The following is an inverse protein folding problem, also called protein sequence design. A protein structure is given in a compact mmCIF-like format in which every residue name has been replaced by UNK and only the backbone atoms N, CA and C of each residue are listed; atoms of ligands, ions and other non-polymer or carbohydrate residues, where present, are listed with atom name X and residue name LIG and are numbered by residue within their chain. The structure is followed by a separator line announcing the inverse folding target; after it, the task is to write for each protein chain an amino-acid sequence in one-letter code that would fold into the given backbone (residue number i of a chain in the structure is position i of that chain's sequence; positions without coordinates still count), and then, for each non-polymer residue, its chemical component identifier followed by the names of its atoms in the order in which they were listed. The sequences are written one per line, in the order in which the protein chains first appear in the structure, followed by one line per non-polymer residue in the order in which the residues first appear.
data_IF_947999829679
#
_entry.id   IF_947999829679
#
_cell.length_a   1.000
_cell.length_b   1.000
_cell.length_c   1.000
_cell.angle_alpha   90.00
_cell.angle_beta   90.00
_cell.angle_gamma   90.00
#
_symmetry.space_group_name_H-M   'P 1'
#
loop_
_entity.id
_entity.type
_entity.pdbx_description
1 polymer ?
#
# COMPACT_ATOMS: atom_id res chain seq x y z
N UNK A 1 6.45 61.83 -37.33
CA UNK A 1 6.31 60.80 -37.96
C UNK A 1 4.92 60.09 -37.36
N UNK A 2 3.23 60.75 -38.04
CA UNK A 2 2.94 60.32 -39.09
C UNK A 2 2.69 58.78 -38.24
N UNK A 3 1.06 58.85 -38.08
CA UNK A 3 -0.47 59.13 -37.99
C UNK A 3 -0.87 57.50 -38.56
N UNK A 4 -2.33 57.10 -37.59
CA UNK A 4 -3.52 56.86 -38.94
C UNK A 4 -4.12 55.84 -37.59
N UNK A 5 -5.25 55.59 -36.80
CA UNK A 5 -6.69 56.16 -37.46
C UNK A 5 -6.64 54.73 -37.94
N UNK A 6 -8.06 53.89 -37.72
CA UNK A 6 -9.34 54.28 -37.59
C UNK A 6 -9.86 52.86 -36.70
N UNK A 7 -10.97 53.54 -35.86
CA UNK A 7 -12.52 52.96 -35.70
C UNK A 7 -12.74 52.05 -36.21
N UNK A 8 -13.56 51.49 -35.48
CA UNK A 8 -14.60 50.17 -36.05
C UNK A 8 -15.41 49.71 -34.05
N UNK A 9 -16.80 50.56 -34.41
CA UNK A 9 -17.65 50.16 -32.88
C UNK A 9 -18.39 48.96 -34.03
N UNK A 10 -18.30 47.68 -32.75
CA UNK A 10 -18.73 46.96 -33.15
C UNK A 10 -19.82 46.36 -32.24
N UNK A 11 -20.75 46.58 -31.73
CA UNK A 11 -21.76 46.65 -30.85
C UNK A 11 -22.34 45.19 -30.81
N UNK A 12 -22.18 44.31 -29.99
CA UNK A 12 -22.80 42.99 -29.94
C UNK A 12 -23.25 42.96 -28.34
N UNK A 13 -24.45 42.81 -28.39
CA UNK A 13 -25.30 42.39 -27.35
C UNK A 13 -25.31 41.31 -26.53
N UNK A 14 -24.76 41.73 -25.33
CA UNK A 14 -25.22 41.50 -23.90
C UNK A 14 -26.47 40.81 -24.09
N UNK A 15 -26.51 39.19 -24.76
CA UNK A 15 -27.34 37.88 -23.88
C UNK A 15 -27.34 37.89 -22.74
N UNK A 16 -28.08 38.37 -21.53
CA UNK A 16 -28.10 37.33 -20.60
C UNK A 16 -28.65 36.37 -20.34
N UNK A 17 -28.07 35.14 -20.78
CA UNK A 17 -28.40 33.94 -20.32
C UNK A 17 -27.85 33.25 -18.97
N UNK A 18 -28.67 33.75 -17.66
CA UNK A 18 -28.35 33.03 -16.52
C UNK A 18 -29.12 31.73 -16.51
N UNK A 19 -28.49 30.49 -17.11
CA UNK A 19 -28.53 29.40 -16.61
C UNK A 19 -27.79 28.67 -15.85
N UNK A 20 -28.95 28.80 -14.63
CA UNK A 20 -28.48 27.82 -13.56
C UNK A 20 -28.44 26.57 -14.00
N UNK A 21 -27.76 25.83 -13.79
CA UNK A 21 -26.93 24.49 -14.03
C UNK A 21 -27.23 24.08 -12.23
N UNK A 22 -28.29 23.18 -12.18
CA UNK A 22 -27.82 22.83 -10.60
C UNK A 22 -26.90 21.61 -11.14
N UNK A 23 -25.32 21.93 -10.85
CA UNK A 23 -24.03 20.79 -10.29
C UNK A 23 -24.70 20.14 -9.70
N UNK A 24 -25.23 18.69 -9.80
CA UNK A 24 -25.56 17.35 -9.03
C UNK A 24 -24.23 17.55 -9.19
N UNK A 25 -23.87 17.69 -7.64
CA UNK A 25 -22.77 16.78 -6.99
C UNK A 25 -22.61 15.56 -6.75
N UNK A 26 -22.15 14.51 -8.21
CA UNK A 26 -22.40 13.28 -7.79
C UNK A 26 -21.11 12.92 -7.06
N UNK A 27 -21.86 12.68 -5.42
CA UNK A 27 -21.43 12.10 -4.82
C UNK A 27 -20.32 10.49 -4.85
N UNK A 28 -19.66 10.66 -5.59
CA UNK A 28 -18.35 9.26 -5.32
C UNK A 28 -19.15 8.81 -4.34
N UNK A 29 -18.61 7.18 -4.13
CA UNK A 29 -18.72 6.42 -3.55
C UNK A 29 -17.43 6.72 -2.22
N UNK A 30 -17.01 6.94 -1.23
CA UNK A 30 -15.71 6.91 -0.74
C UNK A 30 -15.48 5.41 -0.71
N UNK A 31 -14.44 4.98 -1.47
CA UNK A 31 -13.94 3.81 -1.38
C UNK A 31 -12.74 3.40 -0.11
N UNK A 32 -12.88 3.77 0.79
CA UNK A 32 -11.97 3.98 1.92
C UNK A 32 -11.24 2.72 2.03
N UNK A 33 -11.81 1.27 2.03
CA UNK A 33 -11.71 0.30 2.24
C UNK A 33 -10.63 -0.50 1.43
N UNK A 34 -10.55 -0.49 -0.11
CA UNK A 34 -9.73 -0.38 -0.63
C UNK A 34 -8.15 0.35 -0.52
N UNK A 35 -8.46 1.08 -0.29
CA UNK A 35 -7.35 2.28 -0.10
C UNK A 35 -6.44 1.68 0.84
N UNK A 36 -7.73 1.87 1.72
CA UNK A 36 -6.65 1.38 3.49
C UNK A 36 -5.95 0.36 3.73
N UNK A 37 -6.62 -1.10 2.86
CA UNK A 37 -6.08 -2.50 2.78
C UNK A 37 -4.58 -2.27 1.90
N UNK A 38 -4.38 -1.40 0.83
CA UNK A 38 -3.13 -1.13 0.08
C UNK A 38 -2.59 -0.77 0.56
N UNK A 39 -2.73 0.59 0.98
CA UNK A 39 -1.73 1.55 2.25
C UNK A 39 -1.14 0.52 3.36
N UNK A 40 -1.90 0.01 3.78
CA UNK A 40 -1.22 -1.53 4.57
C UNK A 40 -0.70 -2.70 4.38
N UNK A 41 -0.92 -2.67 3.32
CA UNK A 41 0.46 -4.00 2.02
C UNK A 41 1.38 -3.25 1.67
N UNK A 42 1.38 -1.32 1.96
CA UNK A 42 2.42 -0.87 1.64
C UNK A 42 3.87 -0.65 2.64
N UNK A 43 2.97 -0.54 3.45
CA UNK A 43 3.58 -0.42 4.88
C UNK A 43 4.26 -1.79 5.21
N UNK A 44 3.42 -2.57 5.37
CA UNK A 44 4.34 -4.06 5.44
C UNK A 44 5.81 -4.16 4.66
N UNK A 45 5.51 -4.23 3.20
CA UNK A 45 6.26 -4.14 2.70
C UNK A 45 7.34 -3.37 2.46
N UNK A 46 7.03 -1.84 3.09
CA UNK A 46 8.57 -1.20 3.67
C UNK A 46 9.00 -1.36 4.98
N UNK A 47 8.24 -2.23 6.00
CA UNK A 47 9.09 -2.56 7.02
C UNK A 47 9.51 -3.27 6.53
N UNK A 48 9.50 -4.90 5.96
CA UNK A 48 10.33 -5.83 5.36
C UNK A 48 11.72 -5.43 5.03
N UNK A 49 11.53 -4.21 3.55
CA UNK A 49 12.52 -3.60 3.29
C UNK A 49 13.55 -3.44 4.74
N UNK A 50 13.04 -2.65 4.85
CA UNK A 50 13.94 -2.25 6.22
C UNK A 50 14.51 -2.67 7.17
N UNK A 51 13.75 -4.08 7.22
CA UNK A 51 13.82 -5.43 8.74
C UNK A 51 15.28 -6.23 7.64
N UNK A 52 15.31 -6.06 6.54
CA UNK A 52 16.20 -6.74 5.54
C UNK A 52 17.82 -6.21 5.26
N UNK A 53 17.38 -4.56 4.93
CA UNK A 53 18.79 -4.03 4.84
C UNK A 53 19.42 -3.39 5.59
N UNK A 54 20.59 -4.00 5.56
CA UNK A 54 22.26 -3.53 7.07
C UNK A 54 23.20 -2.77 5.88
N UNK A 55 23.69 -1.45 7.08
CA UNK A 55 24.76 -1.11 6.83
C UNK A 55 25.93 -2.30 5.82
N UNK A 56 26.47 -1.44 4.60
CA UNK A 56 27.56 -1.84 3.52
C UNK A 56 27.27 -3.35 2.99
N UNK A 57 25.85 -3.39 2.49
CA UNK A 57 25.17 -4.25 1.79
C UNK A 57 24.89 -4.02 0.53
N UNK A 58 25.33 -4.52 -0.53
CA UNK A 58 25.57 -4.61 -2.01
C UNK A 58 24.23 -4.16 -2.36
N UNK A 59 24.24 -2.96 -3.61
CA UNK A 59 23.42 -2.85 -4.25
C UNK A 59 22.59 -3.50 -5.15
N UNK A 60 22.70 -4.82 -5.72
CA UNK A 60 21.98 -5.92 -5.74
C UNK A 60 21.25 -7.12 -5.04
N UNK A 61 21.56 -6.45 -4.04
CA UNK A 61 20.56 -7.06 -2.57
C UNK A 61 19.47 -7.23 -2.53
N UNK A 62 18.64 -6.28 -3.03
CA UNK A 62 17.28 -5.92 -3.62
C UNK A 62 16.02 -6.66 -2.48
N UNK A 63 16.39 -6.37 -1.22
CA UNK A 63 15.27 -6.58 -0.54
C UNK A 63 14.23 -6.25 -0.50
N UNK A 64 12.71 -7.77 -0.71
CA UNK A 64 11.74 -7.04 -0.80
C UNK A 64 10.69 -8.57 -0.68
N UNK A 65 9.22 -7.97 -0.01
CA UNK A 65 8.26 -8.63 0.07
C UNK A 65 7.78 -9.24 -1.24
N UNK A 66 7.46 -10.43 -1.44
CA UNK A 66 6.32 -10.59 -2.59
C UNK A 66 5.53 -11.52 -1.99
N UNK A 67 4.50 -12.25 -0.86
CA UNK A 67 3.95 -12.33 -0.69
C UNK A 67 3.40 -11.12 0.66
N UNK A 68 1.88 -11.08 1.31
CA UNK A 68 1.81 -10.39 2.52
C UNK A 68 0.65 -11.11 2.67
N UNK A 69 0.45 -11.71 4.35
CA UNK A 69 -1.38 -11.87 4.84
C UNK A 69 -0.92 -10.79 5.84
N UNK A 70 -2.20 -10.26 5.87
CA UNK A 70 -2.78 -9.19 7.36
C UNK A 70 -3.50 -9.67 7.42
N UNK A 71 -3.76 -10.27 9.05
CA UNK A 71 -4.83 -10.32 9.92
C UNK A 71 -4.56 -9.42 11.25
N UNK A 72 -5.65 -8.61 11.19
CA UNK A 72 -5.59 -6.94 12.26
C UNK A 72 -3.91 -7.00 12.27
N UNK A 73 -3.52 -7.08 13.75
CA UNK A 73 -2.22 -6.00 13.81
C UNK A 73 -0.79 -7.51 13.62
N UNK A 74 -1.17 -8.15 12.50
CA UNK A 74 -0.32 -9.25 12.72
C UNK A 74 -0.22 -9.50 11.03
N UNK A 75 0.88 -9.03 10.73
CA UNK A 75 1.08 -9.84 9.24
C UNK A 75 2.52 -10.85 9.29
N UNK A 76 2.51 -11.65 7.89
CA UNK A 76 3.20 -12.49 7.57
C UNK A 76 3.29 -12.57 5.79
N UNK A 77 4.65 -12.66 5.66
CA UNK A 77 5.37 -12.06 4.66
C UNK A 77 6.32 -12.89 4.06
N UNK A 78 6.36 -13.24 2.46
CA UNK A 78 7.57 -13.86 2.50
C UNK A 78 8.76 -13.02 1.61
N UNK A 79 9.69 -13.23 2.03
CA UNK A 79 10.78 -11.67 1.96
C UNK A 79 12.13 -12.89 0.68
N UNK A 80 12.53 -11.66 0.09
CA UNK A 80 13.55 -12.23 -0.94
C UNK A 80 14.97 -11.22 -0.34
N UNK A 81 16.09 -11.70 -0.33
CA UNK A 81 17.11 -10.93 -0.48
C UNK A 81 18.85 -11.58 -1.00
N UNK A 82 18.79 -11.03 -2.51
CA UNK A 82 19.09 -11.88 -3.21
C UNK A 82 18.79 -13.21 -3.23
N UNK A 83 19.48 -14.24 -3.33
CA UNK A 83 19.35 -15.36 -3.86
C UNK A 83 18.64 -16.21 -2.31
N UNK A 84 18.88 -15.54 -1.21
CA UNK A 84 17.91 -15.94 0.13
C UNK A 84 16.53 -16.08 0.22
N UNK A 85 15.90 -16.32 0.93
CA UNK A 85 14.38 -15.99 0.97
C UNK A 85 13.99 -16.83 3.09
N UNK A 86 12.68 -16.34 2.81
CA UNK A 86 12.06 -17.24 3.49
C UNK A 86 11.04 -16.38 3.85
N UNK A 87 10.25 -16.51 5.16
CA UNK A 87 9.23 -16.08 6.01
C UNK A 87 9.38 -14.75 6.91
N UNK A 88 9.05 -13.96 6.87
CA UNK A 88 8.73 -12.61 8.45
C UNK A 88 7.58 -12.64 9.15
N UNK A 89 7.42 -12.70 10.49
CA UNK A 89 6.20 -12.63 11.29
C UNK A 89 6.40 -10.76 11.58
N UNK A 90 5.84 -10.01 11.30
CA UNK A 90 5.07 -8.30 11.74
C UNK A 90 4.17 -8.62 12.47
N UNK A 91 4.51 -7.43 13.79
CA UNK A 91 3.15 -6.90 14.53
C UNK A 91 3.32 -5.38 14.10
N UNK A 92 2.07 -4.75 14.46
CA UNK A 92 1.64 -3.58 14.15
C UNK A 92 1.48 -3.09 15.82
N UNK A 93 2.20 -2.09 16.11
CA UNK A 93 2.95 -1.71 17.43
C UNK A 93 2.89 -0.35 17.54
N UNK A 94 1.79 0.59 17.90
CA UNK A 94 1.88 2.42 17.88
C UNK A 94 2.10 2.38 16.50
N UNK A 95 0.91 2.21 15.44
CA UNK A 95 0.68 2.56 14.69
C UNK A 95 1.92 1.92 13.53
N UNK A 96 2.75 1.07 13.50
CA UNK A 96 3.88 0.64 13.11
C UNK A 96 3.88 -0.52 12.98
N UNK A 97 4.70 -1.17 11.82
CA UNK A 97 4.79 -2.43 11.57
C UNK A 97 6.42 -2.69 12.20
N UNK A 98 6.44 -3.70 12.92
CA UNK A 98 7.56 -4.64 13.85
C UNK A 98 7.93 -5.63 13.63
N UNK A 99 8.90 -6.08 13.23
CA UNK A 99 9.96 -7.29 12.83
C UNK A 99 9.44 -8.41 14.21
N UNK A 100 8.30 -9.22 14.27
CA UNK A 100 8.91 -10.03 15.51
C UNK A 100 9.53 -11.38 15.59
N UNK A 101 9.37 -11.79 14.10
CA UNK A 101 10.51 -13.30 13.82
C UNK A 101 10.55 -13.25 12.54
N UNK A 102 11.59 -14.24 12.25
CA UNK A 102 11.73 -14.45 10.78
C UNK A 102 12.58 -15.20 10.53
N UNK A 103 12.29 -16.30 9.30
CA UNK A 103 13.02 -17.69 9.39
C UNK A 103 13.59 -17.45 8.07
N UNK A 104 14.23 -18.98 7.73
CA UNK A 104 14.72 -19.11 6.25
C UNK A 104 14.17 -19.67 5.69
N UNK A 105 12.75 -20.39 6.14
CA UNK A 105 12.00 -21.11 5.56
C UNK A 105 10.40 -20.75 5.98
N UNK A 106 9.71 -21.70 5.74
CA UNK A 106 8.04 -21.32 5.98
C UNK A 106 8.16 -21.42 7.46
N UNK A 107 7.30 -20.33 7.78
CA UNK A 107 6.65 -20.56 9.22
C UNK A 107 5.35 -21.53 9.08
N UNK A 108 5.12 -22.48 10.05
CA UNK A 108 4.14 -22.95 10.64
C UNK A 108 2.84 -21.68 11.29
N UNK A 109 1.54 -22.27 11.51
CA UNK A 109 0.81 -22.15 12.56
C UNK A 109 1.21 -22.13 14.14
N UNK A 110 1.53 -23.36 14.35
CA UNK A 110 2.32 -23.80 15.76
C UNK A 110 3.54 -22.74 16.41
N UNK A 111 4.77 -22.31 14.91
CA UNK A 111 5.41 -21.56 15.33
C UNK A 111 4.98 -20.36 15.30
N UNK A 112 4.50 -19.58 14.99
CA UNK A 112 3.42 -18.30 15.24
C UNK A 112 2.91 -18.60 16.07
N UNK A 113 1.54 -19.08 17.08
CA UNK A 113 1.23 -19.56 18.21
C UNK A 113 2.47 -19.44 19.30
N UNK A 114 3.52 -19.72 19.05
CA UNK A 114 4.89 -20.15 19.97
C UNK A 114 5.73 -18.21 20.12
N UNK A 115 5.55 -17.51 19.11
CA UNK A 115 5.25 -16.29 18.82
C UNK A 115 4.87 -15.60 19.79
N UNK A 116 2.92 -15.65 19.99
CA UNK A 116 2.58 -15.40 20.93
C UNK A 116 1.40 -14.66 20.32
N UNK A 117 0.97 -14.94 18.83
CA UNK A 117 -0.05 -15.29 17.74
C UNK A 117 -1.53 -15.52 17.52
N UNK A 118 -2.41 -15.03 18.36
CA UNK A 118 -3.59 -15.61 18.50
C UNK A 118 -4.06 -17.18 17.34
N UNK A 119 -4.27 -18.27 18.03
CA UNK A 119 -4.36 -19.13 17.06
C UNK A 119 -5.40 -19.28 15.90
N UNK A 120 -6.78 -18.37 16.00
CA UNK A 120 -7.46 -18.27 14.84
C UNK A 120 -6.65 -17.27 13.68
N UNK A 121 -5.72 -16.36 14.30
CA UNK A 121 -4.83 -15.57 13.75
C UNK A 121 -3.71 -16.32 12.89
N UNK A 122 -3.30 -16.86 13.33
CA UNK A 122 -2.20 -17.66 12.95
C UNK A 122 -2.42 -18.24 12.29
N UNK A 123 -3.45 -19.40 12.18
CA UNK A 123 -4.06 -20.23 10.93
C UNK A 123 -4.44 -19.49 9.69
N UNK A 124 -5.05 -18.23 10.18
CA UNK A 124 -5.57 -17.42 8.78
C UNK A 124 -4.53 -16.62 8.05
N UNK A 125 -3.07 -16.24 8.70
CA UNK A 125 -2.26 -15.64 8.37
C UNK A 125 -1.52 -17.15 7.16
N UNK A 126 -1.56 -18.29 7.50
CA UNK A 126 -1.00 -19.38 7.07
C UNK A 126 -1.35 -19.40 6.20
N UNK A 127 -2.90 -19.85 5.97
CA UNK A 127 -3.93 -19.86 4.96
C UNK A 127 -3.85 -18.67 3.73
N UNK A 128 -3.74 -17.52 3.71
CA UNK A 128 -3.49 -16.41 3.02
C UNK A 128 -2.49 -16.08 2.41
N UNK A 129 -1.45 -16.41 2.94
CA UNK A 129 -0.08 -16.33 2.26
C UNK A 129 0.21 -17.92 1.57
N UNK A 130 -0.38 -18.79 1.80
CA UNK A 130 -0.20 -20.22 0.71
C UNK A 130 -0.67 -20.08 0.02
N UNK A 131 -2.12 -19.33 0.19
CA UNK A 131 -2.96 -19.24 -1.49
C UNK A 131 -2.22 -18.04 -2.40
N UNK A 132 -1.23 -17.66 -2.06
CA UNK A 132 -0.72 -16.68 -3.06
C UNK A 132 -0.07 -17.21 -3.84
N UNK A 133 0.35 -18.32 -3.65
CA UNK A 133 1.90 -19.10 -4.16
C UNK A 133 1.01 -19.78 -5.37
N UNK A 134 0.04 -20.09 -5.80
CA UNK A 134 -0.49 -20.61 -6.60
C UNK A 134 -0.97 -19.93 -7.74
N UNK A 135 -0.63 -18.45 -7.33
CA UNK A 135 -0.54 -17.30 -8.23
C UNK A 135 0.72 -16.66 -9.14
#
# INVERSE_FOLDING_TARGET
MIAKTVQSFILILIVTGLISLPVSYLFLPSQPVLADVQADEQQVRQAVVTALTRPGQPADANPRATHVAIVGDYALVDWRLGEGGGEMLLMRRQGSWQKIAQTGGVMGSSELIEQGVPESTAIQLVQQIQAQWAR
#
